data_IF_823753224825
#
_entry.id   IF_823753224825
#
_cell.length_a   1.000
_cell.length_b   1.000
_cell.length_c   1.000
_cell.angle_alpha   90.00
_cell.angle_beta   90.00
_cell.angle_gamma   90.00
#
_symmetry.space_group_name_H-M   'P 1'
#
loop_
_entity.id
_entity.type
_entity.pdbx_description
1 polymer ?
#
# COMPACT_ATOMS: atom_id res chain seq x y z
N UNK A 1 -6.39 -4.48 -20.67
CA UNK A 1 -6.46 -5.16 -19.02
C UNK A 1 -7.67 -3.73 -18.54
N UNK A 2 -8.87 -3.71 -18.84
CA UNK A 2 -9.88 -3.18 -18.29
C UNK A 2 -9.95 -3.01 -16.66
N UNK A 3 -9.54 -2.00 -15.59
CA UNK A 3 -10.00 -1.90 -14.73
C UNK A 3 -8.93 -2.72 -13.31
N UNK A 4 -7.82 -1.87 -13.47
CA UNK A 4 -7.06 -1.78 -12.23
C UNK A 4 -7.20 -0.77 -11.28
N UNK A 5 -8.29 -0.62 -10.56
CA UNK A 5 -8.17 1.05 -9.78
C UNK A 5 -7.33 0.46 -8.45
N UNK A 6 -7.44 1.94 -7.90
CA UNK A 6 -6.15 1.94 -6.91
C UNK A 6 -7.50 2.26 -5.36
N UNK A 7 -7.37 1.81 -4.66
CA UNK A 7 -7.68 1.91 -3.31
C UNK A 7 -6.78 2.67 -2.24
N UNK A 8 -6.50 3.60 -1.68
CA UNK A 8 -5.41 4.39 -1.19
C UNK A 8 -6.45 4.60 -0.10
N UNK A 9 -5.67 3.93 1.63
CA UNK A 9 -6.18 4.24 2.33
C UNK A 9 -4.70 4.91 3.25
N UNK A 10 -4.82 6.35 3.70
CA UNK A 10 -3.64 6.70 4.48
C UNK A 10 -4.38 7.40 5.69
N UNK A 11 -3.29 7.67 7.17
CA UNK A 11 -3.79 8.11 8.41
C UNK A 11 -3.36 9.40 8.15
N UNK A 12 -3.32 10.13 8.80
CA UNK A 12 -3.18 11.73 8.96
C UNK A 12 -1.44 11.58 9.24
N UNK A 13 -0.65 12.34 8.27
CA UNK A 13 0.59 12.70 8.99
C UNK A 13 0.55 14.07 9.65
N UNK A 14 1.61 13.56 10.75
CA UNK A 14 1.42 15.28 11.49
C UNK A 14 0.30 16.16 11.77
N UNK A 15 -0.41 15.88 12.73
CA UNK A 15 -1.14 17.23 13.49
C UNK A 15 -0.89 17.75 14.54
N UNK A 16 0.31 18.72 14.13
CA UNK A 16 0.69 19.58 14.86
C UNK A 16 -0.19 20.60 15.03
N UNK A 17 0.20 21.59 16.70
CA UNK A 17 -0.64 23.04 16.69
C UNK A 17 -0.57 23.45 15.71
N UNK A 18 0.85 23.85 14.95
CA UNK A 18 0.48 24.65 13.80
C UNK A 18 -0.36 24.01 12.26
N UNK A 19 -0.75 22.46 12.45
CA UNK A 19 -1.21 21.72 11.19
C UNK A 19 -0.14 21.14 10.53
N UNK A 20 -0.71 20.42 9.46
CA UNK A 20 0.04 19.44 8.31
C UNK A 20 1.05 20.40 7.91
N UNK A 21 2.30 21.35 8.39
CA UNK A 21 2.64 22.07 7.13
C UNK A 21 3.44 21.98 6.14
N UNK A 22 3.16 20.40 5.84
CA UNK A 22 3.75 19.61 4.50
C UNK A 22 2.52 19.47 3.52
N UNK A 23 1.66 19.53 4.17
CA UNK A 23 0.16 18.83 3.46
C UNK A 23 0.61 17.39 2.53
N UNK A 24 1.60 16.81 3.43
CA UNK A 24 1.39 15.27 3.05
C UNK A 24 0.54 14.50 2.94
N UNK A 25 0.70 14.39 1.83
CA UNK A 25 -0.91 13.37 1.49
C UNK A 25 -0.52 12.73 -0.23
N UNK A 26 -1.20 11.77 0.07
CA UNK A 26 -0.10 10.73 -1.41
C UNK A 26 -1.76 10.99 -2.64
N UNK A 27 -2.79 11.71 -2.04
CA UNK A 27 -3.53 12.25 -3.15
C UNK A 27 -2.76 12.75 -4.87
N UNK A 28 -2.41 13.18 -4.46
CA UNK A 28 -0.98 13.68 -5.89
C UNK A 28 -0.87 13.03 -6.89
N UNK A 29 -0.31 11.50 -5.95
CA UNK A 29 -0.24 10.53 -6.58
C UNK A 29 -1.13 9.87 -7.56
N UNK A 30 -2.11 10.03 -6.46
CA UNK A 30 -3.49 8.78 -7.40
C UNK A 30 -3.79 9.79 -8.61
N UNK A 31 -4.26 11.06 -8.36
CA UNK A 31 -4.16 11.83 -9.93
C UNK A 31 -3.54 11.36 -10.71
N UNK A 32 -2.45 11.91 -10.48
CA UNK A 32 -1.15 11.71 -11.36
C UNK A 32 -1.36 10.17 -12.45
N UNK A 33 -1.22 9.01 -11.28
CA UNK A 33 -1.52 7.77 -12.00
C UNK A 33 -2.98 7.50 -12.67
N UNK A 34 -4.02 8.08 -12.06
CA UNK A 34 -5.77 8.15 -12.83
C UNK A 34 -5.42 8.95 -14.34
N UNK A 35 -5.07 9.78 -14.10
CA UNK A 35 -5.19 10.69 -15.34
C UNK A 35 -4.45 10.25 -16.56
N UNK A 36 -2.94 9.83 -16.03
CA UNK A 36 -2.29 9.16 -17.17
C UNK A 36 -2.62 7.67 -17.62
N UNK A 37 -3.47 6.81 -16.58
CA UNK A 37 -3.82 5.55 -17.14
C UNK A 37 -5.24 5.48 -17.46
N UNK A 38 -5.94 6.07 -16.86
CA UNK A 38 -7.81 6.49 -17.25
C UNK A 38 -8.38 5.24 -16.22
N UNK A 39 -7.56 4.92 -14.96
CA UNK A 39 -8.17 4.47 -14.15
C UNK A 39 -8.94 5.22 -13.16
N UNK A 40 -9.81 4.11 -12.24
CA UNK A 40 -10.29 5.07 -11.33
C UNK A 40 -9.47 4.75 -9.54
N UNK A 41 -9.54 5.68 -9.05
CA UNK A 41 -9.64 5.70 -7.44
C UNK A 41 -9.98 5.92 -6.43
N UNK A 42 -9.80 5.20 -5.07
CA UNK A 42 -10.26 5.53 -4.20
C UNK A 42 -9.18 6.40 -3.10
N UNK A 43 -9.19 7.48 -2.51
CA UNK A 43 -8.60 8.12 -1.60
C UNK A 43 -9.84 8.09 -0.13
N UNK A 44 -9.12 7.57 1.21
CA UNK A 44 -9.51 7.17 2.32
C UNK A 44 -9.00 8.14 3.19
N UNK A 45 -8.92 9.57 4.41
CA UNK A 45 -8.14 9.27 5.50
C UNK A 45 -8.91 8.53 6.68
N UNK A 46 -8.13 7.96 7.42
CA UNK A 46 -8.60 6.96 8.43
C UNK A 46 -7.49 7.36 9.99
N UNK A 47 -7.78 7.56 10.81
CA UNK A 47 -7.98 7.93 12.29
C UNK A 47 -7.91 7.21 13.49
N UNK A 48 -8.82 5.72 12.78
CA UNK A 48 -8.80 4.86 13.74
C UNK A 48 -9.04 3.54 13.04
N UNK A 49 -8.90 2.70 14.28
CA UNK A 49 -9.18 0.93 13.28
C UNK A 49 -10.58 0.64 13.17
N UNK A 50 -11.34 1.26 13.71
CA UNK A 50 -12.28 1.13 13.21
C UNK A 50 -13.27 2.26 11.92
N UNK A 51 -12.41 3.18 11.71
CA UNK A 51 -12.93 3.83 10.11
C UNK A 51 -12.17 2.98 9.14
N UNK A 52 -11.02 2.34 9.50
CA UNK A 52 -10.65 0.90 8.53
C UNK A 52 -11.19 -0.23 8.33
N UNK A 53 -11.88 -0.31 9.63
CA UNK A 53 -12.61 -1.99 9.12
C UNK A 53 -13.90 -1.22 8.47
N UNK A 54 -14.84 -0.27 9.04
CA UNK A 54 -15.65 0.37 8.42
C UNK A 54 -15.55 0.53 6.66
N UNK A 55 -14.61 1.00 6.06
CA UNK A 55 -14.15 1.07 4.81
C UNK A 55 -13.40 -0.31 4.45
N UNK A 56 -13.25 -1.12 4.87
CA UNK A 56 -13.29 -2.70 4.54
C UNK A 56 -14.37 -3.44 4.59
N UNK A 57 -15.38 -3.17 5.09
CA UNK A 57 -16.94 -3.59 4.97
C UNK A 57 -17.63 -2.80 3.64
N UNK A 58 -17.17 -1.50 3.27
CA UNK A 58 -17.71 -1.37 2.22
C UNK A 58 -17.01 -2.13 1.25
N UNK A 59 -15.49 -2.34 0.62
CA UNK A 59 -14.58 -2.32 -0.30
C UNK A 59 -14.68 -3.97 -0.82
N UNK A 60 -15.34 -4.64 0.50
CA UNK A 60 -16.04 -5.82 0.08
C UNK A 60 -17.11 -6.27 -0.76
N UNK A 61 -17.91 -5.24 -0.82
CA UNK A 61 -19.13 -5.22 -2.14
C UNK A 61 -18.77 -5.20 -3.35
N UNK A 62 -19.33 -5.78 -4.58
CA UNK A 62 -18.48 -6.52 -5.36
C UNK A 62 -18.63 -5.18 -6.27
N UNK A 63 -19.27 -4.35 -6.17
CA UNK A 63 -18.53 -3.23 -7.33
C UNK A 63 -17.02 -2.63 -6.98
N UNK A 64 -16.91 -2.60 -5.48
CA UNK A 64 -15.20 -2.25 -5.72
C UNK A 64 -14.35 -3.30 -5.52
N UNK A 65 -14.68 -4.68 -5.47
CA UNK A 65 -14.01 -5.75 -5.09
C UNK A 65 -13.52 -6.05 -6.75
N UNK A 66 -14.49 -6.08 -7.77
CA UNK A 66 -14.13 -6.47 -9.08
C UNK A 66 -13.41 -5.20 -9.75
N UNK A 67 -13.53 -4.09 -9.74
CA UNK A 67 -12.72 -2.73 -9.85
C UNK A 67 -11.27 -2.29 -8.98
N UNK A 68 -11.28 -2.67 -8.22
CA UNK A 68 -10.12 -2.45 -7.40
C UNK A 68 -9.06 -3.36 -6.75
N UNK A 69 -8.22 -3.85 -7.13
CA UNK A 69 -7.02 -4.41 -7.46
C UNK A 69 -6.06 -3.74 -6.87
N UNK A 70 -5.74 -2.86 -6.34
CA UNK A 70 -4.33 -2.45 -5.70
C UNK A 70 -4.77 -1.59 -4.42
N UNK A 71 -4.63 -2.15 -3.42
CA UNK A 71 -4.06 -1.42 -2.05
C UNK A 71 -3.23 -0.79 -1.49
N UNK A 72 -3.03 0.58 -1.35
CA UNK A 72 -2.10 1.33 -0.82
C UNK A 72 -2.27 1.92 0.08
N UNK A 73 -1.43 1.65 0.92
CA UNK A 73 -1.27 2.26 2.30
C UNK A 73 -0.41 3.19 2.61
N UNK A 74 -0.98 4.26 2.77
CA UNK A 74 0.17 5.53 3.36
C UNK A 74 0.06 5.92 4.63
N UNK A 75 1.01 5.23 5.86
CA UNK A 75 1.09 4.94 6.96
C UNK A 75 2.09 5.59 7.82
N UNK A 76 2.29 5.92 9.06
CA UNK A 76 3.17 5.66 9.81
C UNK A 76 3.35 4.32 10.04
N UNK A 77 4.97 3.59 10.15
CA UNK A 77 4.56 2.04 9.97
C UNK A 77 5.89 1.42 11.39
N UNK A 78 6.36 0.49 12.11
CA UNK A 78 7.37 0.34 12.15
C UNK A 78 7.41 -1.47 11.94
N UNK A 79 8.52 -2.49 12.85
CA UNK A 79 8.57 -3.74 12.05
C UNK A 79 7.19 -4.42 11.95
N UNK A 80 6.64 -4.85 10.76
CA UNK A 80 5.36 -5.64 10.84
C UNK A 80 4.07 -5.06 11.18
N UNK A 81 4.47 -3.55 11.47
CA UNK A 81 2.53 -2.79 11.76
C UNK A 81 2.61 -1.75 11.46
N UNK A 82 1.04 -1.15 10.85
CA UNK A 82 0.65 0.46 10.82
C UNK A 82 0.21 0.75 12.07
N UNK A 83 0.60 2.67 11.85
CA UNK A 83 -0.03 2.94 12.94
C UNK A 83 -1.24 4.47 12.64
N UNK A 84 -1.93 4.34 13.35
CA UNK A 84 -3.04 5.23 13.43
C UNK A 84 -2.49 6.96 14.01
N UNK A 85 -3.11 7.83 13.26
CA UNK A 85 -3.17 9.47 13.88
C UNK A 85 -3.83 9.22 15.81
N UNK A 86 -4.54 8.42 15.78
CA UNK A 86 -5.23 7.72 17.18
C UNK A 86 -4.14 7.49 18.06
N UNK A 87 -3.02 7.00 17.53
CA UNK A 87 -1.94 6.43 18.53
C UNK A 87 -1.85 4.70 18.18
N UNK A 88 -3.40 4.20 17.92
CA UNK A 88 -3.62 2.50 17.74
C UNK A 88 -2.72 2.47 16.87
N UNK A 89 -2.44 1.08 16.59
CA UNK A 89 -1.43 0.27 15.87
C UNK A 89 -2.02 -1.15 15.56
N UNK A 90 -1.95 -1.26 14.16
CA UNK A 90 -2.17 -2.85 13.25
C UNK A 90 -1.25 -3.84 13.29
N UNK A 91 -0.87 -4.59 13.42
CA UNK A 91 0.01 -5.72 13.08
C UNK A 91 -0.32 -6.20 11.94
N UNK A 92 0.44 -7.06 10.99
CA UNK A 92 -0.34 -7.53 9.27
C UNK A 92 -0.80 -8.84 9.87
N UNK A 93 -0.29 -9.27 10.88
CA UNK A 93 -2.02 -10.08 11.29
C UNK A 93 -3.82 -10.11 11.57
N UNK A 94 -3.19 -8.96 12.73
CA UNK A 94 -4.84 -8.21 12.41
C UNK A 94 -5.33 -7.81 11.63
N UNK A 95 -4.14 -7.16 10.79
CA UNK A 95 -4.52 -6.00 9.34
C UNK A 95 -4.89 -7.16 9.01
N UNK A 96 -4.61 -8.58 8.55
CA UNK A 96 -4.87 -9.91 7.57
C UNK A 96 -6.86 -9.78 8.37
N UNK A 97 -6.57 -10.18 9.32
CA UNK A 97 -8.09 -10.78 10.06
C UNK A 97 -9.10 -9.66 9.69
N UNK A 98 -8.99 -8.45 10.15
CA UNK A 98 -10.11 -7.12 9.67
C UNK A 98 -10.13 -7.04 8.19
N UNK A 99 -9.34 -7.34 7.35
CA UNK A 99 -9.04 -7.43 5.65
C UNK A 99 -10.32 -8.44 5.64
N UNK A 100 -10.05 -9.54 5.74
CA UNK A 100 -11.57 -11.00 5.68
C UNK A 100 -11.60 -10.80 4.12
N UNK A 101 -10.48 -11.40 3.76
CA UNK A 101 -10.72 -11.67 1.92
C UNK A 101 -11.03 -10.29 1.57
N UNK A 102 -10.82 -8.92 1.60
CA UNK A 102 -10.42 -8.33 0.76
C UNK A 102 -9.38 -8.07 -0.50
N UNK A 103 -8.53 -8.37 0.23
CA UNK A 103 -6.66 -8.58 -0.39
C UNK A 103 -7.08 -9.85 -1.32
N UNK A 104 -7.97 -10.83 -1.58
CA UNK A 104 -7.38 -11.53 -2.24
C UNK A 104 -7.43 -11.89 -3.82
N UNK A 105 -6.09 -12.18 -4.60
CA UNK A 105 -5.72 -12.13 -5.60
C UNK A 105 -5.51 -10.48 -5.93
N UNK A 106 -5.43 -9.87 -5.12
CA UNK A 106 -4.86 -8.03 -4.75
C UNK A 106 -3.14 -8.01 -4.99
N UNK A 107 -3.37 -6.59 -5.08
CA UNK A 107 -1.24 -6.15 -4.92
C UNK A 107 -1.83 -5.01 -3.41
N UNK A 108 -1.08 -5.65 -2.44
CA UNK A 108 -1.24 -4.79 -1.40
C UNK A 108 0.72 -3.95 -1.11
N UNK A 109 0.54 -2.58 -1.12
CA UNK A 109 1.71 -2.34 -0.98
C UNK A 109 1.74 -0.87 0.11
N UNK A 110 2.60 -1.28 0.75
CA UNK A 110 2.97 -0.48 2.47
C UNK A 110 4.05 0.81 1.87
N UNK A 111 3.42 2.21 1.75
CA UNK A 111 4.05 3.04 1.84
C UNK A 111 4.22 3.97 3.53
N UNK A 112 4.96 2.96 3.47
CA UNK A 112 4.90 2.84 4.69
C UNK A 112 6.61 2.67 5.75
N UNK A 113 7.17 3.55 6.41
CA UNK A 113 8.51 3.01 7.32
C UNK A 113 8.71 2.19 7.75
N UNK A 114 9.30 0.75 7.55
CA UNK A 114 10.25 -0.20 8.08
C UNK A 114 8.72 -1.66 8.30
N UNK A 115 7.65 -0.96 7.97
CA UNK A 115 6.68 -2.61 7.88
C UNK A 115 7.05 -3.56 6.96
N UNK A 116 8.20 -3.70 5.85
CA UNK A 116 8.58 -5.00 5.57
C UNK A 116 10.24 -5.07 6.60
N UNK A 117 10.41 -4.32 7.87
CA UNK A 117 11.58 -4.76 8.51
C UNK A 117 11.41 -6.13 9.48
N UNK A 118 12.18 -7.30 9.59
CA UNK A 118 12.25 -8.38 10.20
C UNK A 118 12.09 -8.98 9.39
N UNK A 119 11.70 -10.46 9.76
CA UNK A 119 11.30 -12.25 9.25
C UNK A 119 10.79 -12.05 7.51
N UNK A 120 11.23 -12.38 6.88
CA UNK A 120 10.44 -12.64 5.32
C UNK A 120 9.50 -13.73 5.47
N UNK A 121 9.47 -14.83 6.76
CA UNK A 121 8.20 -15.04 6.56
C UNK A 121 7.25 -14.97 7.32
N UNK A 122 7.23 -14.02 8.00
CA UNK A 122 6.21 -12.69 8.64
C UNK A 122 5.52 -12.54 7.66
N UNK A 123 6.16 -11.86 6.37
CA UNK A 123 5.62 -11.13 5.21
C UNK A 123 4.95 -12.30 4.44
N UNK A 124 5.66 -13.15 4.08
CA UNK A 124 4.96 -14.50 3.28
C UNK A 124 3.61 -15.29 4.04
N UNK A 125 3.70 -15.09 5.33
CA UNK A 125 2.47 -15.36 6.15
C UNK A 125 1.50 -14.40 5.64
N UNK A 126 1.63 -13.12 5.88
CA UNK A 126 0.64 -12.23 6.14
C UNK A 126 0.37 -12.37 4.53
N UNK A 127 0.87 -12.66 3.53
CA UNK A 127 0.28 -12.57 1.88
C UNK A 127 -0.11 -14.05 1.69
N UNK A 128 0.25 -14.78 2.63
CA UNK A 128 -0.72 -16.44 2.16
C UNK A 128 -2.13 -15.95 3.02
N UNK A 129 -2.10 -15.31 4.39
CA UNK A 129 -3.52 -15.47 4.59
C UNK A 129 -4.30 -14.85 4.69
N UNK A 130 -3.81 -13.20 3.82
CA UNK A 130 -4.93 -12.08 3.65
C UNK A 130 -4.90 -12.60 1.73
N UNK A 131 -4.86 -13.98 1.66
CA UNK A 131 -4.70 -13.88 -0.08
C UNK A 131 -4.09 -12.80 -1.15
N UNK A 132 -3.40 -11.91 -0.67
CA UNK A 132 -3.27 -11.02 -1.67
C UNK A 132 -1.89 -11.85 -2.28
N UNK A 133 -2.00 -11.56 -3.83
CA UNK A 133 -1.11 -11.77 -5.32
C UNK A 133 0.45 -11.30 -4.62
N UNK A 134 0.54 -10.13 -4.28
CA UNK A 134 1.77 -9.70 -4.10
C UNK A 134 1.59 -9.08 -2.72
N UNK A 135 2.34 -8.87 -2.13
CA UNK A 135 2.45 -7.81 -0.74
C UNK A 135 3.81 -7.09 -0.67
N UNK A 136 4.11 -5.73 -0.48
CA UNK A 136 5.58 -5.07 -0.99
C UNK A 136 5.34 -3.56 -0.08
N UNK A 137 6.74 -3.43 0.77
CA UNK A 137 6.56 -2.12 1.29
C UNK A 137 8.15 -1.88 1.33
N UNK A 138 8.81 -1.75 2.58
CA UNK A 138 9.99 -0.85 2.79
C UNK A 138 10.29 -1.29 4.20
N UNK A 139 11.47 -1.45 4.22
CA UNK A 139 12.24 -2.24 5.24
C UNK A 139 13.05 -1.19 6.15
N UNK A 140 13.48 -0.03 5.57
CA UNK A 140 14.01 1.16 5.82
C UNK A 140 13.16 2.44 6.60
N UNK A 141 13.65 3.26 7.45
CA UNK A 141 12.40 4.57 7.26
C UNK A 141 12.46 5.71 5.61
N UNK A 142 11.85 5.99 5.16
CA UNK A 142 11.65 6.60 3.90
C UNK A 142 11.16 7.97 4.21
N UNK A 143 11.42 8.93 3.00
CA UNK A 143 11.29 9.86 3.01
C UNK A 143 9.88 9.91 2.36
N UNK A 144 9.01 11.10 2.36
CA UNK A 144 7.78 10.81 1.80
C UNK A 144 8.10 10.80 0.09
N UNK A 145 8.75 11.90 -0.28
CA UNK A 145 9.30 12.16 -1.46
C UNK A 145 9.60 11.35 -2.30
N UNK A 146 10.98 11.08 -1.89
CA UNK A 146 11.30 9.38 -2.28
C UNK A 146 10.38 8.06 -2.10
N UNK A 147 10.03 7.98 -1.23
CA UNK A 147 8.60 6.82 -1.15
C UNK A 147 8.05 7.41 -2.39
N UNK A 148 7.17 8.31 -2.60
CA UNK A 148 5.81 8.69 -3.59
C UNK A 148 6.68 8.68 -4.63
N UNK A 149 7.77 8.74 -5.39
CA UNK A 149 8.43 8.28 -6.74
C UNK A 149 8.31 6.98 -6.79
N UNK A 150 8.99 6.26 -5.42
CA UNK A 150 8.87 4.77 -6.09
C UNK A 150 7.37 4.37 -6.47
N UNK A 151 6.75 4.95 -5.37
CA UNK A 151 5.61 4.01 -5.02
C UNK A 151 4.42 4.27 -6.68
N UNK A 152 4.63 5.32 -7.19
CA UNK A 152 4.28 5.85 -8.75
C UNK A 152 4.68 4.80 -9.49
N UNK A 153 5.78 4.79 -9.89
CA UNK A 153 6.54 3.71 -10.36
C UNK A 153 6.15 2.23 -10.13
N UNK A 154 6.29 1.74 -9.04
CA UNK A 154 5.59 0.30 -9.00
C UNK A 154 4.09 0.05 -9.03
N UNK A 155 3.31 1.22 -8.66
CA UNK A 155 1.73 1.26 -9.55
C UNK A 155 1.34 1.05 -10.81
N UNK A 156 2.41 2.26 -11.24
CA UNK A 156 2.56 2.21 -12.90
C UNK A 156 2.47 0.96 -13.15
N UNK A 157 4.04 0.26 -13.41
CA UNK A 157 4.40 -0.90 -13.47
C UNK A 157 3.12 -2.08 -13.19
N UNK A 158 2.26 -2.04 -12.02
CA UNK A 158 1.42 -2.75 -11.60
C UNK A 158 0.02 -3.08 -12.74
N UNK A 159 0.26 -1.54 -12.85
CA UNK A 159 -1.10 -1.44 -13.82
C UNK A 159 -1.10 -1.65 -15.50
N UNK A 160 0.23 -1.79 -15.73
CA UNK A 160 0.89 -2.03 -17.04
C UNK A 160 1.39 -3.38 -17.48
N UNK A 161 1.43 -4.04 -16.23
CA UNK A 161 1.74 -5.60 -16.67
C UNK A 161 0.82 -6.58 -15.98
N UNK A 162 0.56 -7.90 -16.46
CA UNK A 162 -0.28 -8.67 -15.47
C UNK A 162 0.88 -9.86 -15.06
N UNK A 163 2.18 -9.69 -15.33
CA UNK A 163 3.14 -10.98 -14.43
C UNK A 163 3.94 -10.30 -13.41
N UNK A 164 3.88 -10.95 -12.35
CA UNK A 164 4.83 -10.22 -11.08
C UNK A 164 6.30 -9.83 -11.54
N UNK A 165 6.93 -11.47 -11.87
CA UNK A 165 8.06 -11.22 -12.42
C UNK A 165 8.73 -9.95 -13.11
N UNK A 166 7.91 -9.55 -14.57
CA UNK A 166 8.23 -8.80 -15.02
C UNK A 166 7.78 -7.50 -14.26
N UNK A 167 7.15 -7.14 -13.65
CA UNK A 167 7.00 -6.04 -12.47
C UNK A 167 7.74 -5.69 -11.85
N UNK A 168 8.71 -6.93 -11.38
CA UNK A 168 9.99 -6.58 -10.55
C UNK A 168 10.72 -6.43 -11.34
N UNK A 169 11.23 -7.37 -12.80
CA UNK A 169 12.43 -7.16 -13.28
C UNK A 169 12.27 -5.73 -13.56
N UNK A 170 11.36 -4.78 -14.00
CA UNK A 170 11.16 -3.78 -14.65
C UNK A 170 11.83 -2.94 -13.48
N UNK A 171 10.98 -2.96 -12.55
CA UNK A 171 11.84 -2.07 -10.97
C UNK A 171 13.08 -1.90 -10.60
N UNK A 172 13.33 -3.46 -10.57
CA UNK A 172 14.99 -3.52 -10.57
C UNK A 172 15.58 -2.55 -11.51
N UNK A 173 15.71 -2.89 -12.70
CA UNK A 173 15.95 -2.42 -13.81
C UNK A 173 16.37 -0.76 -13.83
N UNK A 174 14.92 -0.03 -13.91
CA UNK A 174 14.96 1.27 -13.85
C UNK A 174 15.08 1.42 -12.51
N UNK A 175 14.69 1.37 -11.29
CA UNK A 175 14.89 1.88 -9.88
C UNK A 175 15.13 1.15 -9.06
N UNK A 176 16.44 -0.11 -9.55
CA UNK A 176 17.09 -0.72 -8.46
C UNK A 176 18.03 0.37 -7.06
N UNK A 177 18.64 0.81 -7.80
CA UNK A 177 18.84 2.40 -6.79
C UNK A 177 18.35 2.46 -6.08
N UNK A 178 16.89 3.17 -5.98
CA UNK A 178 16.06 3.81 -5.48
C UNK A 178 15.28 2.58 -3.78
N UNK A 179 15.39 1.62 -4.83
CA UNK A 179 14.59 0.15 -4.42
C UNK A 179 15.99 -0.03 -2.84
N UNK A 180 17.06 -0.15 -3.05
CA UNK A 180 18.21 -0.49 -1.96
C UNK A 180 18.16 0.44 -1.55
N UNK A 181 17.80 1.93 -1.55
CA UNK A 181 17.37 3.15 -0.43
C UNK A 181 16.96 3.01 0.30
N UNK A 182 15.22 2.36 -0.24
CA UNK A 182 14.29 2.79 0.91
C UNK A 182 14.19 1.05 1.21
N UNK A 183 14.68 0.09 1.02
CA UNK A 183 15.20 -1.28 1.22
C UNK A 183 13.36 -1.72 0.98
N UNK A 184 13.43 -1.80 -0.48
CA UNK A 184 12.29 -2.49 -0.90
C UNK A 184 12.20 -3.87 -0.60
N UNK A 185 11.05 -4.60 -0.38
CA UNK A 185 10.94 -6.12 -0.35
C UNK A 185 9.27 -6.16 -0.59
N UNK A 186 8.92 -7.25 -0.76
CA UNK A 186 7.96 -8.10 -0.94
C UNK A 186 7.98 -9.28 -0.91
N UNK A 187 6.41 -10.14 -1.17
CA UNK A 187 6.21 -11.43 -0.97
C UNK A 187 5.12 -11.79 -1.68
N UNK A 188 5.07 -12.98 -2.57
CA UNK A 188 4.50 -12.92 -3.75
C UNK A 188 3.44 -14.61 -3.28
N UNK A 189 2.33 -14.67 -3.57
CA UNK A 189 1.33 -15.87 -3.31
C UNK A 189 1.83 -17.00 -4.08
N UNK A 190 2.33 -18.34 -3.42
CA UNK A 190 2.82 -19.21 -4.41
C UNK A 190 1.87 -19.96 -4.83
#
# INVERSE_FOLDING_TARGET
>A
MKNKGIICIETEFEITSSGNRLHLNSEPLLQFLSKTYGIPYIYRKVATIEELKYYFKQFRKKEYSDKYHIYYFSFHGETHLISFESGESLDLSELADIANGIFDGKFVHFGSCRTMLGAQSTIQEFCKISGARMVSGFTKKVNFDLCAIHDAALIAETISYKQIPTIINHMENLYGGLQNKLGFRYAIQE
#
